data_IF_566852958841
#
_entry.id   IF_566852958841
#
_cell.length_a   1.000
_cell.length_b   1.000
_cell.length_c   1.000
_cell.angle_alpha   90.00
_cell.angle_beta   90.00
_cell.angle_gamma   90.00
#
_symmetry.space_group_name_H-M   'P 1'
#
loop_
_entity.id
_entity.type
_entity.pdbx_description
1 polymer ?
#
# COMPACT_ATOMS: atom_id res chain seq x y z
N UNK A 1 -4.90 -11.48 7.32
CA UNK A 1 -4.93 -10.31 6.85
C UNK A 1 -3.71 -9.20 8.04
N UNK A 2 -4.21 -9.92 9.72
CA UNK A 2 -3.01 -9.36 10.17
C UNK A 2 -1.76 -10.29 10.04
N UNK A 3 -1.47 -11.66 9.63
CA UNK A 3 -0.22 -12.26 9.50
C UNK A 3 0.48 -11.72 8.55
N UNK A 4 0.18 -11.35 7.52
CA UNK A 4 0.41 -10.93 6.01
C UNK A 4 1.41 -9.63 6.54
N UNK A 5 0.50 -8.51 7.44
CA UNK A 5 0.75 -7.22 7.47
C UNK A 5 2.22 -7.05 8.50
N UNK A 6 1.92 -8.01 9.46
CA UNK A 6 3.29 -8.21 10.23
C UNK A 6 4.52 -8.98 9.68
N UNK A 7 4.26 -9.92 8.60
CA UNK A 7 5.29 -10.26 7.74
C UNK A 7 6.05 -9.47 6.81
N UNK A 8 5.26 -8.31 6.51
CA UNK A 8 5.79 -7.57 5.52
C UNK A 8 6.77 -6.43 6.47
N UNK A 9 5.92 -5.88 7.28
CA UNK A 9 6.90 -5.21 8.73
C UNK A 9 8.16 -5.80 8.94
N UNK A 10 8.28 -7.19 9.89
CA UNK A 10 9.00 -7.74 9.95
C UNK A 10 10.00 -8.10 9.24
N UNK A 11 9.87 -8.47 7.98
CA UNK A 11 10.59 -8.51 6.96
C UNK A 11 11.64 -7.66 6.44
N UNK A 12 13.15 -7.61 6.84
CA UNK A 12 14.27 -7.48 6.61
C UNK A 12 14.42 -7.05 5.03
N UNK A 13 14.75 -5.88 4.53
CA UNK A 13 14.84 -6.11 3.14
C UNK A 13 16.85 -6.90 2.72
N UNK A 14 16.32 -7.81 2.50
CA UNK A 14 17.81 -8.96 2.14
C UNK A 14 17.79 -10.52 2.21
N UNK A 15 16.43 -11.02 2.39
CA UNK A 15 16.19 -12.23 2.23
C UNK A 15 15.34 -12.66 0.60
N UNK A 16 15.97 -13.15 0.06
CA UNK A 16 15.41 -13.95 -1.21
C UNK A 16 14.01 -14.74 -1.04
N UNK A 17 13.15 -14.06 -2.02
CA UNK A 17 11.75 -14.57 -1.70
C UNK A 17 11.14 -14.02 -0.15
N UNK A 18 11.27 -13.02 0.24
CA UNK A 18 10.81 -12.50 1.58
C UNK A 18 9.40 -11.86 0.81
N UNK A 19 8.47 -11.53 2.10
CA UNK A 19 7.18 -10.97 1.51
C UNK A 19 7.50 -9.83 1.04
N UNK A 20 8.52 -8.94 1.09
CA UNK A 20 8.63 -7.74 0.35
C UNK A 20 9.04 -8.06 -0.90
N UNK A 21 9.35 -8.76 -1.21
CA UNK A 21 9.80 -9.19 -2.69
C UNK A 21 8.14 -9.46 -3.43
N UNK A 22 7.63 -9.94 -3.13
CA UNK A 22 6.05 -10.24 -3.49
C UNK A 22 5.44 -8.67 -3.04
N UNK A 23 5.76 -7.86 -2.74
CA UNK A 23 5.43 -6.92 -2.39
C UNK A 23 5.13 -6.08 -3.53
N UNK A 24 4.19 -5.77 -4.61
CA UNK A 24 4.62 -5.22 -5.78
C UNK A 24 4.41 -3.23 -5.61
N UNK A 25 3.64 -3.00 -4.28
CA UNK A 25 3.95 -1.87 -3.93
C UNK A 25 5.32 -1.11 -3.54
N UNK A 26 5.76 -2.30 -2.34
CA UNK A 26 6.84 -2.05 -2.29
C UNK A 26 8.25 -1.80 -3.24
N UNK A 27 8.72 -3.05 -4.26
CA UNK A 27 9.25 -3.02 -5.47
C UNK A 27 9.29 -1.76 -6.23
N UNK A 28 7.69 -1.27 -6.08
CA UNK A 28 7.68 -0.09 -7.36
C UNK A 28 8.18 1.07 -6.49
N UNK A 29 8.07 1.64 -5.39
CA UNK A 29 8.32 2.62 -4.77
C UNK A 29 9.57 2.70 -4.05
N UNK A 30 10.08 1.48 -3.98
CA UNK A 30 11.74 1.58 -4.29
C UNK A 30 12.53 1.78 -5.16
N UNK A 31 11.71 1.19 -6.36
CA UNK A 31 12.12 1.81 -8.07
C UNK A 31 12.21 3.11 -7.98
N UNK A 32 11.36 3.86 -8.00
CA UNK A 32 10.77 5.17 -7.86
C UNK A 32 12.44 5.52 -7.07
N UNK A 33 12.64 5.24 -5.89
CA UNK A 33 13.39 6.44 -4.74
C UNK A 33 14.83 6.00 -5.94
N UNK A 34 14.65 4.80 -6.23
CA UNK A 34 16.54 4.83 -6.94
C UNK A 34 16.76 5.60 -7.74
N UNK A 35 15.51 5.69 -8.91
CA UNK A 35 15.53 6.22 -10.24
C UNK A 35 15.06 7.63 -10.39
N UNK A 36 14.51 8.30 -9.15
CA UNK A 36 14.03 9.74 -9.43
C UNK A 36 14.30 10.77 -8.29
N UNK A 37 15.41 9.61 -6.96
CA UNK A 37 15.98 10.38 -6.03
C UNK A 37 15.32 10.88 -4.99
N UNK A 38 14.94 11.08 -3.78
CA UNK A 38 14.13 11.45 -2.60
C UNK A 38 13.85 13.20 -3.11
N UNK A 39 14.52 13.51 -3.32
CA UNK A 39 13.73 15.18 -3.65
C UNK A 39 12.43 15.30 -4.91
N UNK A 40 12.76 13.96 -6.04
CA UNK A 40 11.65 13.85 -6.74
C UNK A 40 9.96 13.35 -6.38
N UNK A 41 10.48 12.39 -5.26
CA UNK A 41 9.26 11.44 -5.16
C UNK A 41 8.63 12.50 -4.04
N UNK A 42 9.41 13.06 -3.31
CA UNK A 42 8.63 13.56 -1.94
C UNK A 42 7.77 15.31 -2.55
N UNK A 43 8.41 15.45 -3.70
CA UNK A 43 7.75 16.65 -4.16
C UNK A 43 6.06 16.62 -4.92
N UNK A 44 5.48 17.94 -4.80
CA UNK A 44 3.96 17.73 -4.97
C UNK A 44 3.83 16.93 -6.26
N UNK A 45 4.38 16.70 -7.40
CA UNK A 45 4.20 15.86 -8.72
C UNK A 45 4.37 14.53 -8.10
N UNK A 46 5.80 13.96 -7.25
CA UNK A 46 5.75 12.69 -6.54
C UNK A 46 4.31 12.56 -5.98
N UNK A 47 4.31 12.85 -5.22
CA UNK A 47 3.15 12.66 -4.10
C UNK A 47 1.58 12.65 -5.01
N UNK A 48 1.00 13.17 -5.83
CA UNK A 48 0.23 13.28 -6.89
C UNK A 48 0.11 11.70 -7.80
N UNK A 49 1.53 11.39 -8.33
CA UNK A 49 1.48 10.14 -8.97
C UNK A 49 1.47 8.94 -8.11
N UNK A 50 1.72 9.04 -6.80
CA UNK A 50 1.80 7.92 -5.49
C UNK A 50 0.33 7.92 -5.42
N UNK A 51 -0.26 9.06 -5.08
CA UNK A 51 -1.97 8.72 -4.61
C UNK A 51 -2.71 8.28 -5.36
N UNK A 52 -2.86 8.62 -7.39
CA UNK A 52 -3.20 7.69 -8.00
C UNK A 52 -2.61 6.04 -7.74
N UNK A 53 -1.57 5.67 -7.61
CA UNK A 53 -1.13 4.52 -7.72
C UNK A 53 -1.30 3.60 -6.71
N UNK A 54 -1.59 4.38 -5.25
CA UNK A 54 -1.89 3.26 -4.08
C UNK A 54 -3.19 3.76 -3.84
N UNK A 55 -4.26 3.97 -4.63
CA UNK A 55 -5.72 3.97 -4.08
C UNK A 55 -5.95 2.79 -3.91
N UNK A 56 -7.01 2.38 -2.85
CA UNK A 56 -7.32 1.51 -2.33
C UNK A 56 -8.15 0.50 -3.75
N UNK A 57 -8.13 1.02 -4.88
CA UNK A 57 -9.19 0.44 -5.59
C UNK A 57 -10.81 0.51 -5.65
N UNK A 58 -11.62 0.00 -5.82
CA UNK A 58 -13.28 0.14 -5.53
C UNK A 58 -13.77 0.68 -3.92
N UNK A 59 -12.51 0.28 -3.16
CA UNK A 59 -13.01 0.82 -1.90
C UNK A 59 -12.52 2.34 -1.49
N UNK A 60 -12.18 3.14 -2.49
CA UNK A 60 -12.35 4.55 -2.42
C UNK A 60 -11.30 5.24 -1.33
N UNK A 61 -11.74 6.51 -1.50
CA UNK A 61 -11.07 7.43 -0.70
C UNK A 61 -11.35 6.68 1.03
N UNK A 62 -12.52 6.61 1.66
CA UNK A 62 -13.06 6.02 2.72
C UNK A 62 -12.83 5.07 3.18
N UNK A 63 -12.07 4.16 2.22
CA UNK A 63 -11.83 3.14 2.22
C UNK A 63 -10.31 2.78 3.07
N UNK A 64 -9.43 4.08 2.06
CA UNK A 64 -8.64 4.14 1.85
C UNK A 64 -8.02 4.59 3.53
N UNK A 65 -9.03 5.57 3.89
CA UNK A 65 -8.90 6.01 5.58
C UNK A 65 -9.17 5.11 6.71
N UNK A 66 -10.29 3.92 6.07
CA UNK A 66 -10.41 3.54 6.85
C UNK A 66 -9.67 2.13 7.23
N UNK A 67 -8.86 1.49 6.43
CA UNK A 67 -7.66 0.42 5.94
C UNK A 67 -6.34 1.11 7.09
N UNK A 68 -6.18 2.74 7.25
CA UNK A 68 -4.71 3.40 7.32
C UNK A 68 -4.93 3.75 8.60
N UNK A 69 -6.67 4.29 9.21
CA UNK A 69 -6.85 4.28 11.00
C UNK A 69 -6.40 3.13 11.52
N UNK A 70 -6.79 1.69 10.95
CA UNK A 70 -6.79 0.35 11.26
C UNK A 70 -5.07 0.13 11.30
N UNK A 71 -4.74 0.24 10.55
CA UNK A 71 -2.92 0.13 10.73
C UNK A 71 -2.08 1.20 11.67
N UNK A 72 -2.80 1.87 11.62
CA UNK A 72 -2.18 3.04 12.57
C UNK A 72 -2.29 2.85 14.32
N UNK A 73 -3.65 2.03 14.39
CA UNK A 73 -4.14 1.52 16.04
C UNK A 73 -3.17 -0.04 15.77
N UNK A 74 -3.37 -1.41 14.98
CA UNK A 74 -2.28 -2.41 15.05
C UNK A 74 -0.74 -2.03 15.36
N UNK A 75 -0.12 -1.00 14.03
CA UNK A 75 0.73 -1.07 13.94
C UNK A 75 1.45 0.09 13.41
N UNK A 76 1.55 1.22 15.09
CA UNK A 76 1.50 2.60 15.25
C UNK A 76 2.97 2.73 14.37
N UNK A 77 3.06 3.79 13.83
CA UNK A 77 4.19 4.34 12.95
C UNK A 77 5.20 4.40 13.93
N UNK A 78 5.52 4.42 15.23
CA UNK A 78 6.25 4.91 16.04
C UNK A 78 6.98 3.25 16.63
N UNK A 79 6.33 2.01 16.30
CA UNK A 79 6.85 0.57 16.41
C UNK A 79 7.48 0.38 15.14
N UNK A 80 7.66 1.11 13.96
CA UNK A 80 8.17 0.44 13.07
C UNK A 80 9.74 0.89 13.48
N UNK A 81 10.63 0.26 12.76
CA UNK A 81 12.10 0.26 12.82
C UNK A 81 12.33 1.26 11.44
N UNK A 82 13.08 2.74 11.62
CA UNK A 82 12.85 3.53 10.51
C UNK A 82 13.74 2.83 9.50
N UNK A 83 14.85 2.16 9.96
CA UNK A 83 16.04 1.51 9.07
C UNK A 83 15.80 0.26 8.35
N UNK A 84 15.12 -0.37 9.35
CA UNK A 84 13.91 -1.42 8.13
C UNK A 84 13.24 -1.32 7.16
N UNK A 85 12.52 0.15 7.16
CA UNK A 85 11.54 0.41 5.87
C UNK A 85 12.55 1.73 4.78
N UNK A 86 13.64 1.94 5.42
CA UNK A 86 14.63 2.63 4.62
C UNK A 86 14.67 2.34 2.83
N UNK A 87 14.06 3.01 1.89
CA UNK A 87 14.14 4.40 2.06
C UNK A 87 13.12 5.57 2.58
N UNK A 88 11.68 4.40 2.97
CA UNK A 88 10.31 5.38 3.28
C UNK A 88 11.05 5.15 4.74
N UNK A 89 9.80 6.65 5.38
CA UNK A 89 9.70 6.38 6.72
C UNK A 89 8.43 5.65 6.60
N UNK A 90 8.53 5.36 8.18
CA UNK A 90 7.13 4.44 8.35
C UNK A 90 6.07 4.95 8.03
N UNK A 91 5.37 6.33 7.93
CA UNK A 91 4.56 6.71 7.57
C UNK A 91 4.37 6.72 6.05
N UNK A 92 5.20 6.74 5.02
CA UNK A 92 5.19 6.27 4.23
C UNK A 92 5.22 5.02 4.05
N UNK A 93 5.74 4.08 4.30
CA UNK A 93 5.42 2.78 4.65
C UNK A 93 4.49 2.33 4.97
N UNK A 94 3.13 2.91 5.56
CA UNK A 94 2.09 2.74 5.98
C UNK A 94 1.29 2.82 4.68
N UNK A 95 1.46 3.93 4.68
CA UNK A 95 0.04 4.91 3.39
C UNK A 95 1.31 4.46 2.22
N UNK A 96 2.03 4.19 1.71
CA UNK A 96 2.41 3.44 0.15
C UNK A 96 2.34 2.40 -0.08
N UNK A 97 2.72 1.17 1.32
CA UNK A 97 2.76 0.02 0.92
C UNK A 97 1.86 -1.18 1.76
N UNK A 98 1.35 -0.56 2.73
CA UNK A 98 0.62 -1.46 3.53
C UNK A 98 -1.01 -1.42 3.16
N UNK A 99 -1.12 0.30 3.15
CA UNK A 99 -2.50 0.58 2.83
C UNK A 99 -3.10 -0.67 1.37
N UNK A 100 -2.48 0.03 0.36
CA UNK A 100 -3.00 -0.80 -0.62
C UNK A 100 -2.25 -2.31 -1.04
N UNK A 101 -1.73 -2.77 -0.28
CA UNK A 101 -1.40 -4.36 0.48
C UNK A 101 -2.60 -4.80 0.43
N UNK A 102 -3.27 -3.68 1.73
CA UNK A 102 -4.29 -4.18 2.64
C UNK A 102 -5.67 -4.40 2.03
N UNK A 103 -6.08 -3.47 1.09
CA UNK A 103 -6.66 -3.53 0.14
C UNK A 103 -6.48 -4.67 -0.87
N UNK A 104 -5.99 -5.49 -1.38
CA UNK A 104 -4.94 -6.18 -2.53
C UNK A 104 -5.78 -7.78 -1.25
N UNK A 105 -5.55 -8.02 -0.10
CA UNK A 105 -5.76 -8.67 0.41
C UNK A 105 -7.04 -9.10 1.00
N UNK A 106 -8.20 -7.75 1.41
CA UNK A 106 -9.47 -7.79 0.89
C UNK A 106 -10.19 -8.03 -0.50
N UNK A 107 -9.52 -7.23 -1.68
CA UNK A 107 -10.37 -8.03 -2.61
C UNK A 107 -10.05 -9.56 -2.93
N UNK A 108 -8.53 -10.03 -2.63
CA UNK A 108 -8.79 -11.46 -2.74
C UNK A 108 -9.75 -12.57 -1.97
N UNK A 109 -9.91 -11.73 -0.69
CA UNK A 109 -10.68 -12.47 0.18
C UNK A 109 -12.67 -12.38 -0.75
N UNK A 110 -13.40 -11.18 -1.24
CA UNK A 110 -13.96 -11.33 -1.47
C UNK A 110 -14.18 -11.80 -3.22
N UNK A 111 -13.04 -12.10 -3.59
CA UNK A 111 -13.52 -12.68 -5.25
C UNK A 111 -12.74 -14.42 -4.50
N UNK A 112 -12.43 -14.54 -3.37
CA UNK A 112 -12.56 -16.05 -2.81
C UNK A 112 -10.98 -16.79 -3.66
N UNK A 113 -9.80 -15.52 -4.07
CA UNK A 113 -9.34 -16.03 -4.94
C UNK A 113 -7.46 -16.11 -4.26
N UNK A 114 -6.72 -17.11 -4.29
CA UNK A 114 -5.78 -17.69 -3.68
C UNK A 114 -4.62 -17.60 -4.37
N UNK A 115 -3.27 -17.59 -3.77
CA UNK A 115 -1.90 -17.77 -4.40
C UNK A 115 -1.54 -16.73 -5.77
N UNK A 116 -0.52 -16.87 -6.42
CA UNK A 116 0.00 -15.76 -6.87
C UNK A 116 -0.63 -15.31 -8.37
N UNK A 117 -1.67 -16.08 -8.49
CA UNK A 117 -2.01 -16.03 -9.71
C UNK A 117 -3.49 -14.82 -8.87
N UNK A 118 -4.04 -15.33 -7.74
CA UNK A 118 -5.29 -14.74 -6.63
C UNK A 118 -4.73 -13.07 -6.66
N UNK A 119 -3.04 -13.19 -5.90
CA UNK A 119 -2.90 -11.56 -5.70
C UNK A 119 -2.40 -10.95 -7.22
N UNK A 120 -2.11 -11.83 -8.11
CA UNK A 120 -1.96 -10.63 -9.38
C UNK A 120 -3.17 -9.99 -10.21
N UNK A 121 -4.24 -10.97 -9.93
CA UNK A 121 -6.13 -10.73 -10.17
C UNK A 121 -6.06 -9.62 -9.38
N UNK A 122 -5.49 -9.67 -7.71
CA UNK A 122 -6.14 -8.45 -6.92
C UNK A 122 -5.95 -7.54 -7.29
N UNK A 123 -4.21 -7.25 -7.70
CA UNK A 123 -3.40 -6.16 -8.08
C UNK A 123 -4.04 -5.42 -9.56
N UNK A 124 -4.58 -6.25 -10.47
CA UNK A 124 -5.26 -5.59 -11.59
C UNK A 124 -6.63 -5.22 -11.37
N UNK A 125 -7.72 -5.47 -10.46
CA UNK A 125 -8.81 -5.54 -9.98
C UNK A 125 -8.22 -4.25 -9.40
N UNK A 126 -7.62 -3.69 -8.26
CA UNK A 126 -6.71 -2.40 -7.57
C UNK A 126 -7.12 -1.79 -8.14
N UNK A 127 -6.48 -1.56 -9.35
CA UNK A 127 -5.81 -0.92 -10.22
C UNK A 127 -7.22 -0.18 -11.26
N UNK A 128 -7.42 -1.17 -11.91
CA UNK A 128 -8.57 -1.33 -12.57
C UNK A 128 -9.97 -0.32 -12.44
N UNK A 129 -10.69 -0.53 -10.93
CA UNK A 129 -11.53 -0.10 -10.15
C UNK A 129 -11.26 1.00 -9.04
N UNK A 130 -10.25 1.90 -9.77
CA UNK A 130 -9.47 3.24 -8.58
C UNK A 130 -11.10 4.11 -9.05
N UNK A 131 -10.84 4.21 -10.46
CA UNK A 131 -11.84 5.81 -10.98
C UNK A 131 -13.11 5.33 -10.28
N UNK A 132 -13.45 4.10 -10.38
CA UNK A 132 -14.54 3.63 -9.58
C UNK A 132 -15.04 4.22 -8.01
N UNK A 133 -13.64 3.52 -7.19
CA UNK A 133 -13.79 3.74 -5.83
C UNK A 133 -13.68 5.44 -5.28
N UNK A 134 -12.99 5.88 -6.24
CA UNK A 134 -12.87 7.63 -5.76
C UNK A 134 -14.46 8.16 -6.51
N UNK A 135 -15.02 7.45 -7.63
CA UNK A 135 -16.46 8.19 -7.62
C UNK A 135 -17.90 8.00 -6.72
N UNK A 136 -17.44 6.66 -6.20
CA UNK A 136 -18.23 5.81 -5.55
C UNK A 136 -18.37 6.32 -3.59
N UNK A 137 -17.37 6.62 -3.37
CA UNK A 137 -17.16 6.16 -2.03
C UNK A 137 -15.73 7.55 -1.89
N UNK A 138 -16.11 8.72 -2.32
CA UNK A 138 -14.98 10.00 -1.81
C UNK A 138 -14.82 10.27 -0.42
N UNK A 139 -13.82 10.63 0.13
CA UNK A 139 -13.88 11.48 1.43
C UNK A 139 -14.62 12.17 1.69
N UNK A 140 -15.77 12.36 2.36
CA UNK A 140 -16.70 13.36 2.57
C UNK A 140 -16.21 14.81 2.73
N UNK A 141 -16.67 15.45 1.82
CA UNK A 141 -15.97 16.96 2.07
C UNK A 141 -16.98 17.40 2.74
N UNK A 142 -16.54 17.43 3.84
CA UNK A 142 -17.04 17.84 5.17
C UNK A 142 -18.05 19.24 4.97
N UNK A 143 -19.44 18.97 4.88
CA UNK A 143 -20.30 20.27 5.07
C UNK A 143 -20.54 19.83 6.69
#
# INVERSE_FOLDING_TARGET
MKHIVQELILDTAGEADGPRERCVFWAEVVKEYREKGSRAVTGVRGQFENFEKTQPGYYGEQGSNIIHQSLYSLFPPSSIDPSSVAPLSPNEFISRVLVPEVAIALIMEDRRSKGDKGRAEAVKILRDSAAYGVAMFPEDGGD
#
